data_IF_210748243637
#
_entry.id   IF_210748243637
#
_cell.length_a   1.000
_cell.length_b   1.000
_cell.length_c   1.000
_cell.angle_alpha   90.00
_cell.angle_beta   90.00
_cell.angle_gamma   90.00
#
_symmetry.space_group_name_H-M   'P 1'
#
loop_
_entity.id
_entity.type
_entity.pdbx_description
1 polymer ?
#
# COMPACT_ATOMS: atom_id res chain seq x y z
N UNK A 1 9.43 -2.52 -73.38
CA UNK A 1 8.79 -3.45 -72.33
C UNK A 1 8.69 -2.59 -71.17
N UNK A 2 7.27 -2.06 -70.51
CA UNK A 2 7.16 -1.29 -69.37
C UNK A 2 7.27 -2.06 -68.00
N UNK A 3 7.85 -1.67 -67.11
CA UNK A 3 7.33 -2.09 -65.24
C UNK A 3 8.01 -1.10 -64.89
N UNK A 4 6.65 -0.04 -64.49
CA UNK A 4 6.77 1.19 -63.42
C UNK A 4 6.26 -0.01 -62.34
N UNK A 5 6.91 0.50 -61.30
CA UNK A 5 6.52 0.32 -59.56
C UNK A 5 6.80 1.81 -58.82
N UNK A 6 6.22 2.64 -58.86
CA UNK A 6 5.11 3.29 -57.93
C UNK A 6 5.55 3.40 -56.65
N UNK A 7 6.23 4.39 -55.74
CA UNK A 7 6.32 4.98 -54.59
C UNK A 7 4.98 4.41 -53.90
N UNK A 8 5.59 3.97 -52.44
CA UNK A 8 4.73 4.27 -51.23
C UNK A 8 5.15 4.44 -50.34
N UNK A 9 6.01 5.39 -49.81
CA UNK A 9 6.30 6.30 -48.94
C UNK A 9 5.24 6.14 -47.47
N UNK A 10 5.33 5.09 -46.52
CA UNK A 10 4.47 5.01 -45.86
C UNK A 10 4.92 5.76 -44.30
N UNK A 11 3.94 7.01 -44.43
CA UNK A 11 4.43 7.73 -42.93
C UNK A 11 3.18 7.48 -41.99
N UNK A 12 4.10 6.85 -41.29
CA UNK A 12 3.66 6.44 -39.63
C UNK A 12 3.20 7.17 -38.92
N UNK A 13 1.95 7.98 -39.22
CA UNK A 13 1.43 8.94 -38.45
C UNK A 13 1.02 8.26 -37.21
N UNK A 14 1.76 8.17 -35.92
CA UNK A 14 1.29 7.81 -34.21
C UNK A 14 0.30 9.16 -33.90
N UNK A 15 -0.98 8.78 -34.32
CA UNK A 15 -2.28 9.26 -33.43
C UNK A 15 -2.01 9.01 -31.84
N UNK A 16 -1.95 10.23 -31.19
CA UNK A 16 -2.21 10.40 -29.57
C UNK A 16 -3.43 9.52 -28.88
N UNK A 17 -3.13 8.04 -28.46
CA UNK A 17 -4.04 7.44 -27.63
C UNK A 17 -3.95 8.15 -26.23
N UNK A 18 -5.03 8.82 -26.47
CA UNK A 18 -5.54 8.70 -24.61
C UNK A 18 -6.16 8.04 -24.12
N UNK A 19 -5.94 7.28 -22.99
CA UNK A 19 -6.49 6.45 -21.62
C UNK A 19 -5.37 6.27 -21.05
N UNK A 20 -5.50 5.85 -20.02
CA UNK A 20 -6.66 5.99 -18.80
C UNK A 20 -6.35 6.77 -17.81
N UNK A 21 -6.89 8.29 -17.16
CA UNK A 21 -6.75 8.68 -15.80
C UNK A 21 -8.03 8.48 -15.01
N UNK A 22 -7.94 6.98 -14.30
CA UNK A 22 -9.69 6.93 -13.89
C UNK A 22 -9.29 5.98 -12.70
N UNK A 23 -8.05 5.49 -12.61
CA UNK A 23 -8.53 4.60 -11.30
C UNK A 23 -7.82 5.32 -9.84
N UNK A 24 -7.08 6.25 -10.15
CA UNK A 24 -6.50 6.94 -8.64
C UNK A 24 -7.90 7.73 -8.04
N UNK A 25 -8.76 7.70 -8.82
CA UNK A 25 -9.73 8.50 -8.29
C UNK A 25 -11.02 7.80 -7.63
N UNK A 26 -10.89 6.80 -7.99
CA UNK A 26 -11.70 5.69 -7.90
C UNK A 26 -11.30 5.16 -6.11
N UNK A 27 -9.94 5.00 -6.07
CA UNK A 27 -9.27 4.71 -4.62
C UNK A 27 -9.23 4.96 -3.75
N UNK A 28 -8.72 6.24 -4.16
CA UNK A 28 -9.51 7.52 -2.74
C UNK A 28 -10.61 7.91 -2.21
N UNK A 29 -11.38 7.20 -3.58
CA UNK A 29 -13.15 7.46 -2.63
C UNK A 29 -13.18 6.11 -2.03
N UNK A 30 -12.36 4.70 -2.84
CA UNK A 30 -12.59 3.64 -1.63
C UNK A 30 -12.21 4.22 0.13
N UNK A 31 -11.02 4.17 -0.28
CA UNK A 31 -10.44 4.86 1.23
C UNK A 31 -11.27 6.11 2.53
N UNK A 32 -11.54 6.82 1.45
CA UNK A 32 -12.84 7.95 1.91
C UNK A 32 -13.63 7.28 2.25
N UNK A 33 -14.57 5.84 1.83
CA UNK A 33 -15.76 5.51 1.87
C UNK A 33 -15.37 4.44 3.00
N UNK A 34 -14.40 4.14 3.20
CA UNK A 34 -13.88 3.39 4.23
C UNK A 34 -13.68 3.75 6.11
N UNK A 35 -13.65 5.21 5.29
CA UNK A 35 -13.59 6.43 6.29
C UNK A 35 -14.97 6.81 6.44
N UNK A 36 -15.98 6.61 5.88
CA UNK A 36 -17.15 6.81 6.05
C UNK A 36 -18.01 6.25 6.60
N UNK A 37 -17.71 4.61 6.59
CA UNK A 37 -18.63 3.78 6.58
C UNK A 37 -18.26 3.13 8.17
N UNK A 38 -17.33 3.75 9.09
CA UNK A 38 -16.94 3.67 10.38
C UNK A 38 -17.85 4.78 10.57
N UNK A 39 -18.43 5.25 10.31
CA UNK A 39 -19.37 6.67 10.95
C UNK A 39 -21.23 6.38 11.17
N UNK A 40 -21.34 5.39 11.25
CA UNK A 40 -22.58 5.10 11.39
C UNK A 40 -23.51 5.48 12.94
N UNK A 41 -23.51 6.93 12.65
CA UNK A 41 -24.64 7.24 14.04
C UNK A 41 -25.88 6.72 13.85
N UNK A 42 -25.99 5.93 15.29
CA UNK A 42 -27.76 5.90 15.65
C UNK A 42 -28.18 7.05 16.07
N UNK A 43 -28.84 7.34 15.49
CA UNK A 43 -29.86 8.97 15.53
C UNK A 43 -31.03 8.41 16.24
N UNK A 44 -30.48 8.78 17.76
CA UNK A 44 -31.76 9.29 18.69
C UNK A 44 -32.12 10.79 18.93
N UNK A 45 -33.20 10.97 18.25
CA UNK A 45 -33.25 12.41 18.69
C UNK A 45 -33.55 12.60 20.09
N UNK A 46 -33.24 13.30 20.94
CA UNK A 46 -33.04 14.62 21.68
C UNK A 46 -31.62 15.51 21.96
N UNK A 47 -31.82 16.98 22.17
CA UNK A 47 -30.52 18.01 22.81
C UNK A 47 -29.75 17.32 23.67
N UNK A 48 -28.53 17.24 22.99
CA UNK A 48 -27.13 16.89 23.05
C UNK A 48 -26.03 18.23 22.86
N UNK A 49 -25.61 18.79 23.24
CA UNK A 49 -24.21 19.70 22.88
C UNK A 49 -23.47 18.94 22.04
N UNK A 50 -22.81 18.75 20.92
CA UNK A 50 -21.96 17.75 20.45
C UNK A 50 -20.68 17.36 21.69
N UNK A 51 -20.90 16.20 22.05
CA UNK A 51 -19.74 16.10 22.90
C UNK A 51 -18.24 15.42 21.66
N UNK A 52 -17.32 16.53 21.51
CA UNK A 52 -16.71 16.64 20.66
C UNK A 52 -15.65 14.96 20.69
N UNK A 53 -15.94 13.77 20.35
CA UNK A 53 -15.14 12.79 20.11
C UNK A 53 -14.15 12.77 20.39
N UNK A 54 -13.00 12.94 20.83
CA UNK A 54 -11.68 13.10 20.71
C UNK A 54 -11.19 11.90 20.08
N UNK A 55 -10.98 12.32 18.42
CA UNK A 55 -10.44 11.38 17.54
C UNK A 55 -9.01 10.56 18.23
N UNK A 56 -8.65 9.30 19.00
CA UNK A 56 -7.38 8.70 19.63
C UNK A 56 -6.82 8.38 17.56
N UNK A 57 -5.75 9.42 17.75
CA UNK A 57 -5.06 8.90 17.11
C UNK A 57 -4.25 7.97 17.34
N UNK A 58 -4.20 7.45 16.22
CA UNK A 58 -3.92 5.76 16.39
C UNK A 58 -2.41 5.76 16.40
N UNK A 59 -1.31 4.93 16.72
CA UNK A 59 0.34 5.05 16.70
C UNK A 59 0.99 3.78 16.62
N UNK A 60 1.50 3.65 15.91
CA UNK A 60 2.36 2.11 15.68
C UNK A 60 3.27 2.01 16.65
N UNK A 61 3.10 1.27 17.38
CA UNK A 61 4.44 1.47 18.85
C UNK A 61 5.71 1.16 17.89
N UNK A 62 6.23 1.23 18.84
CA UNK A 62 7.70 0.67 18.79
C UNK A 62 8.01 -0.72 18.95
N UNK A 63 8.65 -1.02 17.61
CA UNK A 63 9.11 -2.96 17.61
C UNK A 63 9.52 -3.44 16.50
N UNK A 64 9.41 -4.82 16.89
CA UNK A 64 9.26 -5.80 15.75
C UNK A 64 7.89 -6.48 15.37
N UNK A 65 7.58 -6.05 13.80
CA UNK A 65 6.68 -6.81 13.75
C UNK A 65 6.96 -8.08 12.21
N UNK A 66 6.00 -8.75 12.22
CA UNK A 66 6.11 -9.45 11.07
C UNK A 66 4.81 -10.38 10.55
N UNK A 67 4.62 -10.32 9.01
CA UNK A 67 3.42 -11.06 8.48
C UNK A 67 4.16 -12.45 7.67
N UNK A 68 3.95 -13.21 7.18
CA UNK A 68 3.78 -14.57 6.71
C UNK A 68 2.68 -14.35 6.00
N UNK A 69 3.07 -13.72 4.27
CA UNK A 69 1.98 -13.58 3.20
C UNK A 69 2.50 -13.96 1.36
N UNK A 70 1.47 -14.40 1.11
CA UNK A 70 1.85 -14.52 -0.46
C UNK A 70 1.78 -13.10 -1.39
N UNK A 71 2.51 -12.99 -1.90
CA UNK A 71 3.29 -11.73 -3.28
C UNK A 71 3.48 -12.69 -4.59
N UNK A 72 3.27 -11.59 -5.59
CA UNK A 72 3.94 -11.90 -6.92
C UNK A 72 5.31 -11.75 -6.77
N UNK A 73 6.46 -12.72 -7.32
CA UNK A 73 7.65 -12.64 -7.25
C UNK A 73 8.42 -11.95 -8.30
N UNK A 74 8.78 -10.36 -8.03
CA UNK A 74 9.59 -9.64 -8.98
C UNK A 74 10.25 -10.08 -10.16
N UNK A 75 10.87 -11.12 -9.87
CA UNK A 75 11.94 -11.96 -10.73
C UNK A 75 10.97 -12.87 -11.64
N UNK A 76 9.66 -13.86 -11.04
CA UNK A 76 9.21 -14.52 -11.63
C UNK A 76 8.20 -14.33 -12.51
N UNK A 77 7.24 -13.34 -11.56
CA UNK A 77 5.94 -13.33 -11.60
C UNK A 77 4.88 -14.41 -10.95
N UNK A 78 5.59 -15.48 -10.71
CA UNK A 78 4.83 -16.39 -9.50
C UNK A 78 4.89 -16.14 -8.22
N UNK A 79 3.51 -16.82 -8.00
CA UNK A 79 3.37 -16.49 -6.40
C UNK A 79 4.16 -17.40 -5.28
N UNK A 80 4.84 -16.43 -4.54
CA UNK A 80 6.00 -16.82 -3.68
C UNK A 80 5.26 -16.67 -2.26
N UNK A 81 5.23 -17.22 -1.23
CA UNK A 81 5.59 -16.76 -0.09
C UNK A 81 6.97 -16.36 0.78
N UNK A 82 6.57 -14.73 1.50
CA UNK A 82 7.57 -14.15 1.88
C UNK A 82 7.04 -13.35 3.31
N UNK A 83 8.34 -13.80 4.14
CA UNK A 83 8.24 -13.01 5.61
C UNK A 83 8.85 -11.43 5.56
N UNK A 84 8.06 -10.71 5.42
CA UNK A 84 7.87 -9.49 5.82
C UNK A 84 8.52 -9.32 7.48
N UNK A 85 9.53 -8.46 7.56
CA UNK A 85 9.51 -8.04 9.18
C UNK A 85 10.30 -6.37 9.28
N UNK A 86 9.09 -5.70 9.82
CA UNK A 86 8.75 -4.37 10.31
C UNK A 86 9.65 -4.00 11.44
N UNK A 87 10.41 -3.13 11.27
CA UNK A 87 11.23 -2.52 12.54
C UNK A 87 10.57 -1.26 12.39
N UNK A 88 9.76 -1.23 13.27
CA UNK A 88 9.24 0.55 13.86
C UNK A 88 10.21 1.05 14.62
N UNK A 89 10.96 2.19 14.41
CA UNK A 89 11.67 2.80 15.38
C UNK A 89 11.10 3.98 16.26
N UNK A 90 10.39 5.23 15.67
CA UNK A 90 9.26 5.57 16.00
C UNK A 90 8.45 6.06 15.41
N UNK A 91 7.11 7.11 15.83
CA UNK A 91 5.91 6.90 15.44
C UNK A 91 6.40 7.94 13.51
N UNK A 92 7.50 8.11 13.25
CA UNK A 92 7.57 8.59 12.27
C UNK A 92 8.76 7.84 10.98
N UNK A 93 8.66 6.67 11.85
CA UNK A 93 10.04 5.61 10.51
C UNK A 93 10.00 4.32 11.01
N UNK A 94 9.89 3.78 10.16
CA UNK A 94 10.37 2.02 10.12
C UNK A 94 11.38 1.77 9.03
N UNK A 95 11.77 0.60 9.13
CA UNK A 95 12.47 -0.12 8.27
C UNK A 95 11.71 -1.36 7.73
N UNK A 96 11.92 -2.06 6.61
CA UNK A 96 11.18 -3.34 5.86
C UNK A 96 12.66 -4.12 5.76
N UNK A 97 12.13 -5.19 6.21
CA UNK A 97 13.29 -6.45 5.79
C UNK A 97 12.09 -7.85 5.45
N UNK A 98 12.94 -8.61 4.35
CA UNK A 98 12.29 -9.39 3.78
C UNK A 98 13.16 -10.88 3.50
N UNK A 99 12.93 -11.58 4.42
CA UNK A 99 13.59 -13.10 4.48
C UNK A 99 13.31 -13.46 2.87
N UNK A 100 13.81 -13.53 1.90
CA UNK A 100 13.90 -13.98 0.96
C UNK A 100 15.68 -14.44 0.51
N UNK A 101 15.99 -15.43 -0.96
CA UNK A 101 16.99 -15.99 -0.94
C UNK A 101 17.29 -15.22 -2.52
N UNK A 102 16.18 -14.42 -3.04
CA UNK A 102 15.96 -14.15 -4.50
C UNK A 102 16.07 -11.73 -4.09
N UNK A 103 17.44 -11.45 -5.30
CA UNK A 103 17.85 -10.16 -4.59
C UNK A 103 17.24 -9.07 -4.87
N UNK A 104 16.13 -9.79 -6.18
CA UNK A 104 15.11 -8.79 -6.97
C UNK A 104 14.02 -8.66 -5.73
N UNK A 105 13.35 -10.07 -4.54
CA UNK A 105 12.34 -9.54 -3.93
C UNK A 105 13.11 -8.92 -2.83
N UNK A 106 14.33 -8.67 -2.58
CA UNK A 106 14.65 -8.08 -1.41
C UNK A 106 14.85 -6.55 -1.67
N UNK A 107 14.89 -6.36 -3.23
CA UNK A 107 15.58 -4.90 -3.60
C UNK A 107 13.93 -3.80 -2.99
N UNK A 108 12.48 -4.80 -2.40
CA UNK A 108 11.63 -3.74 -1.54
C UNK A 108 12.12 -3.79 -0.17
N UNK A 109 13.54 -4.10 -0.11
CA UNK A 109 14.09 -3.68 1.75
C UNK A 109 13.89 -2.26 1.46
N UNK A 110 13.99 -1.49 3.16
CA UNK A 110 14.36 -0.18 3.25
C UNK A 110 13.07 0.57 4.07
N UNK A 111 13.89 1.93 4.11
CA UNK A 111 13.00 2.75 5.31
C UNK A 111 11.84 3.27 4.57
N UNK A 112 10.55 3.84 5.30
CA UNK A 112 9.41 3.86 5.15
C UNK A 112 9.00 4.91 6.48
N UNK A 113 8.29 6.20 5.49
CA UNK A 113 8.26 7.13 6.88
C UNK A 113 6.80 6.84 7.37
N UNK A 114 6.26 7.18 8.03
CA UNK A 114 5.29 6.74 8.81
C UNK A 114 4.19 7.87 8.90
N UNK A 115 3.07 7.86 8.41
CA UNK A 115 2.03 8.97 8.13
C UNK A 115 1.07 8.62 8.57
N UNK A 116 0.08 9.39 9.56
CA UNK A 116 -0.90 9.46 10.57
C UNK A 116 -2.04 9.85 9.42
N UNK A 117 -2.91 8.54 9.17
CA UNK A 117 -4.49 9.07 8.66
C UNK A 117 -5.37 8.23 9.51
N UNK A 118 -5.68 9.71 10.32
CA UNK A 118 -7.02 9.23 11.17
C UNK A 118 -6.83 7.71 12.20
N UNK A 119 -7.36 6.97 11.42
CA UNK A 119 -6.96 5.41 12.37
C UNK A 119 -6.22 4.38 11.52
N UNK A 120 -5.52 4.59 10.68
CA UNK A 120 -4.46 3.98 10.16
C UNK A 120 -3.14 4.69 9.44
N UNK A 121 -1.70 4.23 9.87
CA UNK A 121 -0.78 4.71 9.89
C UNK A 121 -0.26 4.50 7.99
N UNK A 122 0.11 5.02 7.37
CA UNK A 122 0.75 4.82 6.22
C UNK A 122 1.75 5.09 6.41
N UNK A 123 2.41 3.67 5.73
CA UNK A 123 4.12 3.75 5.63
C UNK A 123 4.64 3.63 4.08
N UNK A 124 5.10 5.21 4.25
CA UNK A 124 5.45 5.34 2.28
C UNK A 124 6.64 5.28 2.60
N UNK A 125 7.28 4.70 1.48
CA UNK A 125 9.17 4.23 1.13
C UNK A 125 9.23 5.43 0.86
N UNK A 126 10.36 5.69 1.60
CA UNK A 126 11.26 6.97 1.93
C UNK A 126 12.72 6.87 1.48
N UNK A 127 13.16 5.48 0.53
CA UNK A 127 14.38 5.30 0.27
C UNK A 127 14.39 5.76 -1.58
N UNK A 128 16.24 5.54 -1.86
CA UNK A 128 16.16 5.27 -3.49
C UNK A 128 15.83 3.85 -3.62
N UNK A 129 14.99 4.00 -5.02
CA UNK A 129 15.19 2.65 -5.55
C UNK A 129 13.61 1.77 -5.69
N UNK A 130 13.29 1.19 -6.55
CA UNK A 130 11.67 0.79 -7.25
C UNK A 130 11.46 -0.54 -6.68
N UNK A 131 10.85 -1.18 -5.66
CA UNK A 131 10.19 -2.50 -5.24
C UNK A 131 9.47 -2.87 -6.24
N UNK A 132 8.80 -1.56 -6.70
CA UNK A 132 7.66 -1.63 -8.25
C UNK A 132 8.05 -0.17 -8.44
N UNK A 133 7.61 -0.13 -10.05
CA UNK A 133 7.33 1.16 -11.01
C UNK A 133 6.04 2.03 -10.49
N UNK A 134 5.41 1.64 -9.54
CA UNK A 134 4.27 2.19 -9.00
C UNK A 134 4.41 2.28 -7.39
N UNK A 135 4.72 2.87 -6.60
CA UNK A 135 5.13 3.90 -5.51
C UNK A 135 4.16 3.39 -4.46
N UNK A 136 2.72 3.29 -5.39
CA UNK A 136 1.36 2.94 -4.14
C UNK A 136 1.65 1.40 -3.59
N UNK A 137 2.22 0.59 -4.76
CA UNK A 137 2.32 -0.97 -4.52
C UNK A 137 3.46 -0.74 -3.72
N UNK A 138 4.50 0.14 -3.51
CA UNK A 138 5.48 -0.07 -2.25
C UNK A 138 4.60 -0.10 -1.06
N UNK A 139 3.51 0.64 -0.74
CA UNK A 139 3.11 0.83 0.61
C UNK A 139 2.36 0.15 1.25
N UNK A 140 2.55 0.12 2.56
CA UNK A 140 2.23 -0.63 3.51
C UNK A 140 1.27 0.66 4.14
N UNK A 141 -0.52 -0.20 4.98
CA UNK A 141 -1.28 0.54 5.53
C UNK A 141 -1.25 -0.65 7.18
N UNK A 142 -1.26 0.32 8.13
CA UNK A 142 -1.47 -0.49 9.19
C UNK A 142 -2.48 0.70 10.26
N UNK A 143 -3.46 -0.75 10.76
CA UNK A 143 -4.05 0.18 11.85
C UNK A 143 -4.74 -0.68 13.14
N UNK A 144 -4.75 -0.25 14.52
CA UNK A 144 -4.90 -1.22 15.49
C UNK A 144 -6.62 -1.70 16.04
N UNK A 145 -7.25 -2.60 16.27
CA UNK A 145 -8.61 -2.79 16.52
C UNK A 145 -8.23 -3.97 17.41
N UNK A 146 -8.48 -3.10 18.73
CA UNK A 146 -8.62 -3.62 20.10
C UNK A 146 -7.38 -4.50 20.91
N UNK A 147 -6.09 -3.92 20.18
CA UNK A 147 -4.90 -4.36 20.81
C UNK A 147 -4.29 -4.94 19.69
N UNK A 148 -5.22 -5.48 18.73
CA UNK A 148 -4.57 -6.46 17.75
C UNK A 148 -4.04 -5.26 16.65
N UNK A 149 -2.97 -5.35 15.47
CA UNK A 149 -2.24 -5.26 14.74
C UNK A 149 -2.91 -5.47 13.59
N UNK A 150 -2.81 -4.90 12.60
CA UNK A 150 -3.54 -5.33 11.06
C UNK A 150 -2.73 -4.63 10.03
N UNK A 151 -2.25 -5.12 8.95
CA UNK A 151 -1.70 -4.87 7.98
C UNK A 151 -2.37 -4.98 6.69
N UNK A 152 -1.82 -4.07 5.40
CA UNK A 152 -2.42 -4.26 4.22
C UNK A 152 -1.50 -3.78 3.33
N UNK A 153 -1.68 -4.11 1.99
CA UNK A 153 -0.59 -3.82 0.77
C UNK A 153 -1.21 -4.29 -0.37
N UNK A 154 -0.78 -3.74 -1.33
CA UNK A 154 -1.03 -3.96 -2.94
C UNK A 154 -0.28 -5.17 -3.34
N UNK A 155 0.68 -5.16 -2.66
CA UNK A 155 1.91 -5.75 -2.95
C UNK A 155 2.02 -7.55 -2.23
N UNK A 156 0.31 -7.43 -1.65
CA UNK A 156 -0.05 -9.09 -1.53
C UNK A 156 -0.76 -9.76 -2.32
N UNK A 157 -1.16 -10.58 -2.35
CA UNK A 157 -2.30 -11.25 -3.14
C UNK A 157 -3.21 -11.19 -2.77
N UNK A 158 -3.43 -11.60 -1.48
CA UNK A 158 -4.46 -10.82 -0.19
C UNK A 158 -4.25 -9.30 -0.27
N UNK A 159 -5.03 -8.28 -0.30
CA UNK A 159 -5.44 -7.40 0.01
C UNK A 159 -6.16 -7.13 1.23
N UNK A 160 -6.73 -7.82 1.95
CA UNK A 160 -7.66 -7.46 2.77
C UNK A 160 -6.89 -6.83 4.03
N UNK A 161 -7.33 -6.85 5.27
CA UNK A 161 -6.84 -6.88 6.46
C UNK A 161 -6.07 -8.22 6.91
N UNK A 162 -4.64 -8.16 7.23
CA UNK A 162 -4.07 -9.60 7.82
C UNK A 162 -3.47 -9.04 9.25
N UNK A 163 -3.69 -9.74 10.07
CA UNK A 163 -2.88 -9.76 11.07
C UNK A 163 -1.47 -9.62 11.19
N UNK A 164 -1.33 -8.35 12.10
CA UNK A 164 0.46 -8.31 12.11
C UNK A 164 1.27 -8.88 13.45
N UNK A 165 1.68 -9.82 13.15
CA UNK A 165 2.26 -10.03 14.46
C UNK A 165 3.26 -9.30 15.02
N UNK A 166 3.40 -9.09 16.43
CA UNK A 166 4.19 -8.17 17.03
C UNK A 166 5.23 -9.58 17.89
N UNK A 167 6.91 -9.37 17.18
CA UNK A 167 7.41 -10.18 17.57
C UNK A 167 7.95 -9.78 19.55
N UNK A 168 7.42 -10.61 20.28
CA UNK A 168 7.97 -10.04 21.65
C UNK A 168 9.34 -10.89 22.28
N UNK A 169 10.09 -9.44 22.28
CA UNK A 169 11.62 -9.70 22.80
C UNK A 169 11.65 -10.25 23.87
N UNK A 170 11.96 -11.78 24.64
CA UNK A 170 12.26 -12.54 24.72
C UNK A 170 13.74 -12.04 25.39
#
# INVERSE_FOLDING_TARGET
>A
MRKTYLFILITISITLTNCKKADTKLENKSIQKEIAQSNSLSIDHQNDIPKLHETKVFLLEKGAYFINTKVESITTGENIHLKFNFFVENNKKMNLRISTNNSDDAYCEGNYKLIALENIIKAEYDDEGICTDEKEESNFYFKNNDGKYYIKSKRFINQDWQELKKENRK
#
